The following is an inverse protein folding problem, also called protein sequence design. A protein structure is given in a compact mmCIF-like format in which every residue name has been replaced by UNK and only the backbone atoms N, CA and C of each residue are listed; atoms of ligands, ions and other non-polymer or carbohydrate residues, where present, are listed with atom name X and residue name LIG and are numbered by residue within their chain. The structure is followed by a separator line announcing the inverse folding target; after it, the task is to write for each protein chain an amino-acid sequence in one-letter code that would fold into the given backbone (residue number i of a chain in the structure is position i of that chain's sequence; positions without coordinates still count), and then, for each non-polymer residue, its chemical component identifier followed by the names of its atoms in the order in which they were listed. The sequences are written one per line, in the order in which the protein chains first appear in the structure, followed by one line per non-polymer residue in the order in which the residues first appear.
data_IF_264062381358
#
_entry.id   IF_264062381358
#
_cell.length_a   1.000
_cell.length_b   1.000
_cell.length_c   1.000
_cell.angle_alpha   90.00
_cell.angle_beta   90.00
_cell.angle_gamma   90.00
#
_symmetry.space_group_name_H-M   'P 1'
#
loop_
_entity.id
_entity.type
_entity.pdbx_description
1 polymer ?
#
# COMPACT_ATOMS: atom_id res chain seq x y z
N UNK A 1 17.23 13.66 -6.36
CA UNK A 1 16.29 13.44 -7.30
C UNK A 1 14.79 14.61 -7.89
N UNK A 2 15.05 15.00 -8.98
CA UNK A 2 13.91 16.02 -9.03
C UNK A 2 12.03 15.81 -9.27
N UNK A 3 11.90 15.67 -7.99
CA UNK A 3 10.34 15.54 -7.47
C UNK A 3 9.61 16.89 -8.21
N UNK A 4 8.34 16.68 -8.87
CA UNK A 4 8.09 17.29 -10.04
C UNK A 4 6.59 17.75 -8.34
N UNK A 5 6.47 19.22 -8.00
CA UNK A 5 5.45 19.72 -8.11
C UNK A 5 4.36 19.80 -9.14
N UNK A 6 3.16 19.14 -8.81
CA UNK A 6 1.71 19.52 -9.42
C UNK A 6 0.86 20.01 -9.24
N UNK A 7 0.20 21.15 -9.56
CA UNK A 7 -0.75 21.93 -9.23
C UNK A 7 -1.96 21.13 -8.92
N UNK A 8 -2.43 21.82 -7.61
CA UNK A 8 -4.06 21.48 -6.77
C UNK A 8 -4.93 21.82 -8.36
N UNK A 9 -4.79 22.65 -8.68
CA UNK A 9 -5.69 22.90 -9.97
C UNK A 9 -5.69 21.93 -11.38
N UNK A 10 -4.03 21.54 -11.32
CA UNK A 10 -4.24 20.07 -12.18
C UNK A 10 -4.69 19.05 -11.84
N UNK A 11 -4.37 18.58 -10.44
CA UNK A 11 -5.13 17.59 -9.96
C UNK A 11 -6.62 17.13 -9.85
N UNK A 12 -7.07 18.35 -9.86
CA UNK A 12 -8.85 19.07 -9.87
C UNK A 12 -9.34 18.99 -11.68
N UNK A 13 -8.29 19.47 -12.40
CA UNK A 13 -8.47 19.02 -13.96
C UNK A 13 -8.49 17.59 -14.45
N UNK A 14 -7.21 16.87 -13.97
CA UNK A 14 -7.25 15.50 -13.73
C UNK A 14 -8.03 14.68 -13.91
N UNK A 15 -8.73 14.88 -12.25
CA UNK A 15 -10.08 14.30 -11.56
C UNK A 15 -10.86 14.38 -12.55
N UNK A 16 -11.62 15.63 -12.90
CA UNK A 16 -12.37 15.93 -13.47
C UNK A 16 -12.17 15.38 -14.87
N UNK A 17 -11.17 14.94 -15.83
CA UNK A 17 -10.41 14.19 -16.71
C UNK A 17 -10.72 12.55 -16.97
N UNK A 18 -9.99 12.62 -15.46
CA UNK A 18 -10.66 11.15 -15.42
C UNK A 18 -11.94 10.66 -15.31
N UNK A 19 -12.72 11.41 -14.23
CA UNK A 19 -14.48 11.04 -14.77
C UNK A 19 -15.45 11.19 -16.20
N UNK A 20 -14.83 11.97 -16.99
CA UNK A 20 -15.31 12.82 -17.99
C UNK A 20 -14.98 11.71 -19.01
N UNK A 21 -13.49 10.98 -19.05
CA UNK A 21 -13.18 9.87 -20.24
C UNK A 21 -13.67 8.91 -19.46
N UNK A 22 -13.80 8.61 -18.58
CA UNK A 22 -14.91 7.49 -17.62
C UNK A 22 -16.59 7.53 -18.52
N UNK A 23 -16.69 8.58 -18.56
CA UNK A 23 -17.87 9.23 -18.34
C UNK A 23 -17.83 8.44 -20.44
N UNK A 24 -17.37 9.34 -21.15
CA UNK A 24 -17.29 9.07 -22.15
C UNK A 24 -16.75 7.54 -22.98
N UNK A 25 -16.01 6.98 -22.33
CA UNK A 25 -15.66 5.00 -22.69
C UNK A 25 -17.03 4.78 -21.94
N UNK A 26 -17.85 4.74 -21.29
CA UNK A 26 -19.20 4.08 -21.10
C UNK A 26 -19.76 4.44 -21.87
N UNK A 27 -19.85 6.13 -22.23
CA UNK A 27 -20.71 6.26 -23.67
C UNK A 27 -21.07 5.32 -24.82
N UNK A 28 -19.46 5.80 -25.08
CA UNK A 28 -18.80 4.45 -26.31
C UNK A 28 -19.06 3.53 -26.31
N UNK A 29 -18.94 2.91 -25.46
CA UNK A 29 -19.46 1.43 -25.00
C UNK A 29 -20.65 1.02 -25.10
N UNK A 30 -21.36 1.52 -24.42
CA UNK A 30 -23.04 1.27 -24.16
C UNK A 30 -24.16 2.50 -24.66
N UNK A 31 -23.67 3.35 -25.21
CA UNK A 31 -24.80 4.27 -25.49
C UNK A 31 -24.46 4.70 -26.82
N UNK A 32 -25.57 5.14 -27.64
CA UNK A 32 -24.96 5.93 -29.15
C UNK A 32 -24.72 7.31 -28.80
N UNK A 33 -24.01 7.55 -27.95
CA UNK A 33 -24.01 9.09 -27.25
C UNK A 33 -25.50 9.37 -26.97
N UNK A 34 -26.30 8.75 -26.98
CA UNK A 34 -27.51 9.32 -26.15
C UNK A 34 -27.69 9.59 -24.96
N UNK A 35 -28.14 11.27 -24.59
CA UNK A 35 -28.13 11.79 -23.02
C UNK A 35 -28.97 10.29 -21.98
N UNK A 36 -29.98 10.25 -22.16
CA UNK A 36 -30.99 9.28 -21.37
C UNK A 36 -30.33 7.68 -21.11
N UNK A 37 -29.32 7.10 -22.15
CA UNK A 37 -28.56 6.33 -22.00
C UNK A 37 -27.56 6.31 -20.64
N UNK A 38 -27.04 7.29 -20.96
CA UNK A 38 -25.53 7.53 -20.66
C UNK A 38 -25.97 7.96 -19.06
N UNK A 39 -26.78 8.33 -18.20
CA UNK A 39 -27.22 8.62 -16.96
C UNK A 39 -27.72 7.51 -16.38
N UNK A 40 -28.34 6.59 -17.02
CA UNK A 40 -28.43 5.45 -16.71
C UNK A 40 -27.46 4.04 -16.38
N UNK A 41 -26.84 4.77 -16.82
CA UNK A 41 -25.36 3.59 -16.92
C UNK A 41 -24.44 4.15 -16.18
N UNK A 42 -24.09 4.96 -15.85
CA UNK A 42 -23.55 5.72 -14.81
C UNK A 42 -24.39 5.61 -13.38
N UNK A 43 -25.73 5.47 -13.45
CA UNK A 43 -25.90 5.33 -11.69
C UNK A 43 -25.92 3.56 -11.76
N UNK A 44 -26.41 2.97 -12.35
CA UNK A 44 -25.87 1.46 -11.95
C UNK A 44 -24.31 0.79 -11.92
N UNK A 45 -23.59 2.13 -12.39
CA UNK A 45 -21.89 1.60 -12.22
C UNK A 45 -21.71 2.34 -10.69
N UNK A 46 -22.19 3.54 -10.75
CA UNK A 46 -22.08 4.05 -9.24
C UNK A 46 -22.90 3.05 -7.86
N UNK A 47 -23.93 2.58 -8.07
CA UNK A 47 -24.74 1.58 -7.72
C UNK A 47 -23.91 0.50 -6.99
N UNK A 48 -23.24 -0.39 -8.41
CA UNK A 48 -22.61 -1.51 -8.09
C UNK A 48 -21.18 -1.22 -7.27
N UNK A 49 -20.56 0.03 -7.51
CA UNK A 49 -19.50 0.14 -6.92
C UNK A 49 -19.59 0.77 -5.07
N UNK A 50 -20.82 1.22 -5.09
CA UNK A 50 -21.08 1.43 -3.73
C UNK A 50 -21.61 -0.34 -3.10
N UNK A 51 -22.00 -0.79 -3.62
CA UNK A 51 -22.19 -2.34 -2.95
C UNK A 51 -20.93 -3.20 -3.21
N UNK A 52 -20.00 -2.81 -3.88
CA UNK A 52 -18.30 -3.37 -4.15
C UNK A 52 -18.07 -2.68 -2.53
N UNK A 53 -18.08 -1.42 -2.43
CA UNK A 53 -17.51 -1.38 -1.15
C UNK A 53 -17.57 -1.84 0.09
N UNK A 54 -19.24 -1.79 0.08
CA UNK A 54 -20.05 -2.70 0.99
C UNK A 54 -19.40 -4.44 1.36
N UNK A 55 -18.74 -4.78 0.21
CA UNK A 55 -18.16 -6.41 0.06
C UNK A 55 -16.70 -6.14 0.47
N UNK A 56 -16.01 -5.39 0.35
CA UNK A 56 -14.62 -4.93 0.55
C UNK A 56 -14.41 -5.19 2.08
N UNK A 57 -15.41 -3.87 2.50
CA UNK A 57 -15.64 -4.16 4.13
C UNK A 57 -16.02 -4.96 5.05
N UNK A 58 -16.48 -6.28 4.33
CA UNK A 58 -17.26 -7.85 4.96
C UNK A 58 -15.92 -8.05 5.04
N UNK A 59 -14.95 -8.29 3.77
CA UNK A 59 -13.72 -9.38 3.53
C UNK A 59 -13.15 -9.10 4.50
N UNK A 60 -12.75 -7.38 5.22
CA UNK A 60 -11.64 -6.92 5.46
C UNK A 60 -12.35 -7.27 6.71
N UNK A 61 -13.33 -7.32 7.36
CA UNK A 61 -13.40 -7.86 9.06
C UNK A 61 -13.40 -9.60 9.26
N UNK A 62 -13.86 -9.97 8.15
CA UNK A 62 -13.26 -11.66 7.87
C UNK A 62 -12.12 -12.15 7.66
N UNK A 63 -11.07 -11.23 7.02
CA UNK A 63 -9.34 -10.97 7.49
C UNK A 63 -9.36 -10.23 8.63
N UNK A 64 -9.51 -9.95 9.30
CA UNK A 64 -9.42 -9.88 10.80
C UNK A 64 -9.68 -10.33 11.64
N UNK A 65 -10.70 -11.21 11.55
CA UNK A 65 -11.52 -12.16 12.13
C UNK A 65 -10.64 -13.43 12.25
N UNK A 66 -10.28 -13.66 10.74
CA UNK A 66 -8.98 -15.45 10.35
C UNK A 66 -8.04 -14.35 11.26
N UNK A 67 -7.32 -13.42 11.17
CA UNK A 67 -5.94 -12.94 11.58
C UNK A 67 -6.35 -13.02 13.16
N UNK A 68 -7.15 -12.39 14.06
CA UNK A 68 -6.93 -12.66 15.23
C UNK A 68 -6.95 -14.14 15.92
N UNK A 69 -7.61 -14.83 14.84
CA UNK A 69 -7.50 -16.60 15.35
C UNK A 69 -6.34 -17.32 15.08
N UNK A 70 -5.70 -16.43 14.94
CA UNK A 70 -4.17 -17.29 14.23
C UNK A 70 -3.34 -17.10 15.51
N UNK A 71 -2.11 -18.37 15.61
CA UNK A 71 -1.48 -17.81 16.72
C UNK A 71 -0.44 -16.89 16.77
N UNK A 72 -0.28 -16.29 17.78
CA UNK A 72 0.93 -15.24 17.50
C UNK A 72 2.05 -15.67 17.01
N UNK A 73 2.71 -15.36 16.29
CA UNK A 73 3.31 -15.10 15.49
C UNK A 73 4.94 -15.02 16.25
N UNK A 74 5.67 -15.76 16.05
CA UNK A 74 7.06 -15.00 16.57
C UNK A 74 8.02 -14.35 15.07
N UNK A 75 9.43 -13.74 15.41
CA UNK A 75 9.87 -13.39 14.58
C UNK A 75 10.18 -14.44 13.39
N UNK A 76 10.64 -13.85 12.55
CA UNK A 76 10.87 -14.60 10.83
C UNK A 76 12.46 -14.59 11.42
N UNK A 77 13.01 -16.25 11.21
CA UNK A 77 14.19 -16.43 11.08
C UNK A 77 14.32 -17.18 9.51
N UNK A 78 15.18 -16.34 8.82
CA UNK A 78 15.68 -17.44 7.58
C UNK A 78 17.17 -17.34 7.65
N UNK A 79 17.29 -19.09 7.88
CA UNK A 79 18.75 -19.78 7.88
C UNK A 79 19.69 -19.44 6.49
N UNK A 80 20.95 -19.04 6.85
CA UNK A 80 21.74 -19.08 5.63
C UNK A 80 22.15 -19.91 5.06
N UNK A 81 21.69 -21.42 4.96
CA UNK A 81 21.53 -22.77 4.41
C UNK A 81 20.24 -22.34 3.07
N UNK A 82 19.07 -21.67 3.62
CA UNK A 82 18.20 -21.45 2.22
C UNK A 82 18.60 -20.40 1.63
N UNK A 83 19.15 -19.26 2.66
CA UNK A 83 19.50 -17.85 1.51
C UNK A 83 20.42 -18.35 0.68
N UNK A 84 21.52 -19.36 0.53
CA UNK A 84 22.35 -19.81 0.06
C UNK A 84 22.24 -20.47 -1.48
N UNK A 85 20.76 -21.53 -0.99
CA UNK A 85 20.00 -22.27 -1.78
C UNK A 85 19.29 -21.50 -3.02
N UNK A 86 18.63 -20.23 -2.60
CA UNK A 86 17.74 -19.37 -3.04
C UNK A 86 17.81 -18.17 -2.93
N UNK A 87 19.17 -18.06 -3.60
CA UNK A 87 19.86 -16.39 -3.69
C UNK A 87 18.60 -15.74 -5.29
N UNK A 88 18.38 -15.83 -5.69
CA UNK A 88 17.42 -15.24 -6.57
C UNK A 88 15.73 -14.86 -6.12
N UNK A 89 15.47 -15.90 -5.09
CA UNK A 89 14.17 -15.40 -4.23
C UNK A 89 14.79 -14.55 -3.32
N UNK A 90 16.02 -14.60 -2.47
CA UNK A 90 16.48 -13.57 -1.21
C UNK A 90 16.44 -12.64 -1.98
N UNK A 91 17.05 -12.52 -3.12
CA UNK A 91 17.15 -10.90 -3.75
C UNK A 91 15.43 -10.54 -4.06
N UNK A 92 14.97 -11.02 -4.56
CA UNK A 92 13.68 -10.80 -4.90
C UNK A 92 12.82 -10.29 -3.59
N UNK A 93 13.61 -10.92 -2.59
CA UNK A 93 12.53 -10.77 -0.99
C UNK A 93 13.21 -9.33 -0.70
N UNK A 94 14.46 -9.29 -0.60
CA UNK A 94 14.98 -7.96 -0.54
C UNK A 94 14.66 -6.35 -0.71
N UNK A 95 14.13 -6.58 -1.90
CA UNK A 95 13.53 -6.14 -3.17
C UNK A 95 12.35 -5.34 -2.67
N UNK A 96 11.56 -6.52 -2.04
CA UNK A 96 10.19 -6.26 -1.73
C UNK A 96 9.95 -5.59 -0.28
N UNK A 97 11.30 -6.37 0.43
CA UNK A 97 11.01 -5.18 1.95
C UNK A 97 12.13 -4.58 2.07
N UNK A 98 12.66 -3.53 1.01
CA UNK A 98 13.82 -2.40 0.77
C UNK A 98 13.48 -1.35 1.94
N UNK A 99 12.32 -1.17 2.45
CA UNK A 99 11.68 0.27 3.25
C UNK A 99 12.34 -0.57 4.56
N UNK A 100 11.94 -1.75 5.07
CA UNK A 100 12.20 -2.18 6.21
C UNK A 100 13.50 -2.65 5.82
N UNK A 101 14.78 -2.75 5.45
CA UNK A 101 15.89 -2.84 5.39
C UNK A 101 16.88 -1.37 6.00
N UNK A 102 15.84 -0.68 5.54
CA UNK A 102 16.67 0.96 4.99
C UNK A 102 16.85 2.00 6.67
N UNK A 103 16.09 0.80 7.68
CA UNK A 103 15.50 1.24 8.98
C UNK A 103 16.67 0.77 10.22
N UNK A 104 17.74 0.51 9.79
CA UNK A 104 18.75 0.15 10.50
C UNK A 104 18.71 -1.48 10.42
N UNK A 105 20.20 -2.36 10.15
CA UNK A 105 20.75 -3.53 10.95
C UNK A 105 20.38 -3.65 12.61
N UNK A 106 19.94 -3.76 13.42
CA UNK A 106 20.24 -3.86 14.68
C UNK A 106 19.07 -3.75 15.46
N UNK A 107 17.92 -2.79 15.15
CA UNK A 107 16.43 -2.65 14.83
C UNK A 107 15.26 -2.79 14.61
N UNK A 108 15.49 -3.31 12.96
CA UNK A 108 14.44 -4.25 12.38
C UNK A 108 14.66 -5.52 12.24
N UNK A 109 16.18 -5.63 11.82
CA UNK A 109 16.11 -6.81 11.58
C UNK A 109 17.84 -7.20 11.51
N UNK A 110 18.39 -8.25 12.12
CA UNK A 110 19.95 -8.73 12.56
C UNK A 110 20.38 -10.11 11.77
N UNK A 111 21.74 -10.04 11.19
CA UNK A 111 22.44 -10.85 11.11
C UNK A 111 22.86 -11.76 12.10
N UNK A 112 22.70 -13.27 12.45
CA UNK A 112 23.11 -14.03 13.56
C UNK A 112 24.22 -14.29 13.20
N UNK A 113 25.88 -14.74 14.22
CA UNK A 113 26.97 -15.01 13.45
C UNK A 113 26.92 -16.53 12.78
N UNK A 114 25.84 -16.92 12.67
CA UNK A 114 26.20 -18.60 11.83
C UNK A 114 25.35 -18.14 10.13
N UNK A 115 25.16 -16.77 10.12
CA UNK A 115 24.74 -15.80 8.91
C UNK A 115 23.29 -16.02 8.88
N UNK A 116 22.38 -16.52 10.26
CA UNK A 116 20.78 -16.28 9.78
C UNK A 116 20.40 -14.90 9.75
N UNK A 117 19.40 -14.75 8.97
CA UNK A 117 18.35 -13.31 8.91
C UNK A 117 17.58 -13.41 10.22
N UNK A 118 17.32 -12.79 10.73
CA UNK A 118 16.24 -12.51 12.04
C UNK A 118 15.61 -11.43 11.72
N UNK A 119 14.14 -11.10 11.14
CA UNK A 119 13.02 -10.01 11.26
C UNK A 119 12.60 -9.93 12.49
N UNK A 120 12.30 -8.74 12.97
CA UNK A 120 11.66 -8.49 14.14
C UNK A 120 10.49 -8.66 13.34
N UNK A 121 9.37 -8.51 13.33
CA UNK A 121 8.14 -8.91 12.35
C UNK A 121 6.84 -9.39 13.47
N UNK A 122 7.41 -10.18 14.58
CA UNK A 122 6.55 -10.97 15.31
C UNK A 122 5.44 -9.83 16.30
N UNK A 123 4.46 -9.98 16.90
CA UNK A 123 3.85 -9.08 17.58
C UNK A 123 4.21 -9.19 18.94
N UNK A 124 5.96 -9.32 19.17
CA UNK A 124 6.43 -8.53 20.51
C UNK A 124 7.44 -7.32 19.87
N UNK A 125 6.64 -6.45 20.29
CA UNK A 125 7.86 -5.25 19.71
C UNK A 125 9.42 -5.29 20.15
N UNK A 126 9.99 -5.17 19.08
CA UNK A 126 11.37 -5.07 19.69
C UNK A 126 11.92 -4.05 20.76
N UNK A 127 12.55 -3.72 22.00
CA UNK A 127 12.78 -3.10 22.88
C UNK A 127 12.98 -1.53 22.47
N UNK A 128 13.22 -1.88 21.37
CA UNK A 128 14.09 -0.46 20.50
C UNK A 128 13.19 0.28 19.47
N UNK A 129 12.10 0.57 19.33
CA UNK A 129 11.60 1.08 18.15
C UNK A 129 11.51 2.27 18.42
N UNK A 130 12.98 3.46 18.49
CA UNK A 130 13.21 4.76 18.55
C UNK A 130 13.44 4.83 16.78
N UNK A 131 13.55 4.15 15.70
CA UNK A 131 14.54 3.90 15.10
C UNK A 131 13.27 3.06 14.21
N UNK A 132 12.25 3.42 14.00
CA UNK A 132 11.23 3.15 12.85
C UNK A 132 11.56 3.36 11.43
N UNK A 133 11.07 2.99 10.27
CA UNK A 133 10.90 4.00 9.07
C UNK A 133 9.72 5.45 10.10
N UNK A 134 10.10 6.47 9.68
CA UNK A 134 9.23 7.29 9.39
C UNK A 134 8.26 7.34 8.70
N UNK A 135 7.19 6.68 8.22
CA UNK A 135 6.20 5.71 7.28
C UNK A 135 5.75 7.46 6.89
N UNK A 136 6.27 8.42 6.36
CA UNK A 136 5.39 9.58 5.72
C UNK A 136 4.55 8.99 4.50
N UNK A 137 3.29 8.34 5.32
CA UNK A 137 2.05 8.35 4.56
C UNK A 137 1.05 9.42 4.13
N UNK A 138 1.15 9.79 2.97
CA UNK A 138 -0.03 11.07 2.03
C UNK A 138 -1.12 10.71 2.75
N UNK A 139 -1.54 9.44 2.99
CA UNK A 139 -3.19 9.45 3.59
C UNK A 139 -3.21 9.92 5.34
N UNK A 140 -1.79 9.92 5.74
CA UNK A 140 -1.80 9.81 7.42
C UNK A 140 -1.47 11.35 7.66
N UNK A 141 -0.93 12.25 6.96
CA UNK A 141 -0.93 13.73 6.82
C UNK A 141 -1.63 14.46 6.49
N UNK A 142 -1.23 16.08 6.66
CA UNK A 142 -2.09 17.01 6.10
C UNK A 142 -1.72 17.90 5.41
N UNK A 143 -1.97 18.48 4.36
CA UNK A 143 -1.32 19.41 3.41
C UNK A 143 -0.28 20.25 4.26
N UNK A 144 -0.47 21.09 5.30
CA UNK A 144 0.57 21.98 5.87
C UNK A 144 1.56 20.91 6.51
N UNK A 145 1.41 20.01 7.42
CA UNK A 145 2.50 19.01 7.96
C UNK A 145 3.43 18.05 6.56
N UNK A 146 2.83 17.73 5.20
CA UNK A 146 3.76 17.49 4.55
C UNK A 146 4.54 18.78 3.96
N UNK A 147 3.91 19.72 3.57
CA UNK A 147 5.10 21.30 3.47
C UNK A 147 6.04 21.40 4.06
N UNK A 148 5.98 21.16 5.32
CA UNK A 148 6.60 20.78 6.52
C UNK A 148 7.88 20.08 6.51
N UNK A 149 7.80 18.96 6.09
CA UNK A 149 8.49 17.52 6.57
C UNK A 149 9.56 18.06 5.40
N UNK A 150 9.23 18.42 3.85
CA UNK A 150 9.69 18.69 2.80
C UNK A 150 10.86 19.65 2.87
N UNK A 151 10.60 20.53 3.39
CA UNK A 151 12.02 21.80 3.61
C UNK A 151 12.96 21.29 5.20
N UNK A 152 12.81 19.78 5.49
CA UNK A 152 13.85 19.06 6.43
C UNK A 152 15.19 18.34 5.39
#
# INVERSE_FOLDING_TARGET
MQHRLISGRSTNVEEQERVFNTITNIAKATSSFHPSHIIGNIFVRLQAEKQMAACISKQEVTVSKVASSLPPYGNTIIPYEIIEKHTRSWQAHLERVSDFLLTGKGSWWMEHENGDIKFYDGEQPPDNHCEGPSLHHFRSSNFKSEEKYLEE
#
